data_IF_314592553657
#
_entry.id   IF_314592553657
#
_cell.length_a   1.000
_cell.length_b   1.000
_cell.length_c   1.000
_cell.angle_alpha   90.00
_cell.angle_beta   90.00
_cell.angle_gamma   90.00
#
_symmetry.space_group_name_H-M   'P 1'
#
loop_
_entity.id
_entity.type
_entity.pdbx_description
1 polymer ?
#
# COMPACT_ATOMS: atom_id res chain seq x y z
N UNK A 1 22.20 121.44 15.84
CA UNK A 1 20.82 121.38 14.91
C UNK A 1 21.70 120.22 13.79
N UNK A 2 22.96 120.39 12.85
CA UNK A 2 23.49 120.49 11.76
C UNK A 2 24.25 119.02 11.92
N UNK A 3 24.90 118.67 13.07
CA UNK A 3 25.58 117.60 13.41
C UNK A 3 24.42 116.44 13.70
N UNK A 4 23.53 116.62 14.34
CA UNK A 4 22.56 115.81 14.65
C UNK A 4 21.50 114.90 13.60
N UNK A 5 21.47 115.92 12.35
CA UNK A 5 20.99 115.67 11.62
C UNK A 5 21.94 114.71 10.23
N UNK A 6 22.96 114.92 10.14
CA UNK A 6 24.31 114.18 9.57
C UNK A 6 24.15 112.59 9.98
N UNK A 7 24.20 112.75 11.41
CA UNK A 7 24.46 111.17 12.08
C UNK A 7 22.59 110.33 12.10
N UNK A 8 21.79 111.78 12.07
CA UNK A 8 20.65 110.72 11.60
C UNK A 8 20.43 110.15 10.27
N UNK A 9 20.86 110.99 9.12
CA UNK A 9 20.97 110.10 7.59
C UNK A 9 21.85 109.07 8.03
N UNK A 10 23.16 109.29 8.20
CA UNK A 10 23.58 108.06 8.48
C UNK A 10 23.47 106.68 9.31
N UNK A 11 22.52 106.39 10.34
CA UNK A 11 21.74 105.53 10.62
C UNK A 11 20.76 105.39 9.98
N UNK A 12 19.96 106.11 8.92
CA UNK A 12 19.08 105.58 8.27
C UNK A 12 19.65 104.61 6.66
N UNK A 13 20.71 105.45 6.60
CA UNK A 13 20.70 104.65 5.20
C UNK A 13 22.09 103.45 5.97
N UNK A 14 22.32 103.02 7.22
CA UNK A 14 22.89 101.64 8.02
C UNK A 14 21.74 101.09 8.02
N UNK A 15 20.20 101.38 8.32
CA UNK A 15 18.86 100.64 8.70
C UNK A 15 18.74 100.40 7.36
N UNK A 16 18.83 100.80 6.10
CA UNK A 16 18.22 100.70 4.81
C UNK A 16 19.31 99.41 4.39
N UNK A 17 20.77 99.21 4.35
CA UNK A 17 21.72 98.83 3.87
C UNK A 17 21.53 97.23 4.95
N UNK A 18 21.58 97.52 6.09
CA UNK A 18 20.90 96.68 7.06
C UNK A 18 19.56 95.59 6.37
N UNK A 19 18.93 96.20 6.05
CA UNK A 19 17.32 95.75 5.73
C UNK A 19 17.56 95.01 4.42
N UNK A 20 18.34 95.74 3.63
CA UNK A 20 18.73 95.03 2.15
C UNK A 20 19.37 93.66 2.48
N UNK A 21 20.33 93.53 2.85
CA UNK A 21 21.07 92.40 3.51
C UNK A 21 20.18 91.47 4.09
N UNK A 22 19.47 92.49 4.62
CA UNK A 22 18.36 91.14 6.06
C UNK A 22 17.64 90.15 4.89
N UNK A 23 16.84 91.20 3.90
CA UNK A 23 15.86 90.84 3.13
C UNK A 23 16.42 89.50 2.16
N UNK A 24 17.97 89.49 1.39
CA UNK A 24 18.78 88.87 0.93
C UNK A 24 19.30 87.45 1.32
N UNK A 25 19.63 87.55 2.55
CA UNK A 25 19.56 86.62 3.48
C UNK A 25 18.32 85.41 3.64
N UNK A 26 17.14 86.06 3.78
CA UNK A 26 16.05 85.64 3.67
C UNK A 26 15.53 84.93 2.13
N UNK A 27 15.78 85.74 1.56
CA UNK A 27 15.41 84.85 0.18
C UNK A 27 16.46 84.08 -0.60
N UNK A 28 17.61 84.05 -0.28
CA UNK A 28 18.97 82.87 0.11
C UNK A 28 18.35 81.75 0.65
N UNK A 29 17.91 81.88 1.80
CA UNK A 29 17.15 80.98 3.02
C UNK A 29 15.87 80.14 2.19
N UNK A 30 14.96 80.85 1.57
CA UNK A 30 13.85 80.11 1.00
C UNK A 30 13.94 79.42 0.12
N UNK A 31 14.97 80.06 -0.76
CA UNK A 31 15.58 79.26 -2.11
C UNK A 31 16.31 77.80 -1.63
N UNK A 32 16.97 77.81 -0.79
CA UNK A 32 17.75 76.83 -0.03
C UNK A 32 16.19 75.70 0.81
N UNK A 33 15.66 76.19 1.31
CA UNK A 33 14.66 75.58 1.96
C UNK A 33 13.69 74.70 0.82
N UNK A 34 12.93 75.07 -0.05
CA UNK A 34 12.73 75.13 -1.72
C UNK A 34 13.50 73.71 -1.99
N UNK A 35 15.01 74.15 -2.45
CA UNK A 35 15.16 73.08 -2.89
C UNK A 35 15.52 71.47 -1.90
N UNK A 36 15.69 71.83 -0.94
CA UNK A 36 15.92 70.71 0.71
C UNK A 36 14.34 70.45 0.32
N UNK A 37 13.33 71.07 0.04
CA UNK A 37 11.41 70.47 0.42
C UNK A 37 11.63 69.70 -1.13
N UNK A 38 12.04 70.13 -2.28
CA UNK A 38 11.79 69.29 -3.54
C UNK A 38 12.57 67.83 -3.67
N UNK A 39 13.32 67.97 -2.98
CA UNK A 39 14.57 66.77 -3.19
C UNK A 39 13.91 65.88 -2.01
N UNK A 40 13.29 66.58 -0.85
CA UNK A 40 12.37 65.35 0.49
C UNK A 40 11.78 65.14 -0.72
N UNK A 41 11.04 65.73 -1.55
CA UNK A 41 9.43 65.22 -2.35
C UNK A 41 9.73 64.33 -2.82
N UNK A 42 10.96 64.17 -3.75
CA UNK A 42 11.11 63.56 -4.66
C UNK A 42 11.89 62.01 -4.28
N UNK A 43 12.73 62.16 -2.86
CA UNK A 43 12.97 61.48 -1.89
C UNK A 43 11.78 60.49 -1.72
N UNK A 44 10.76 61.15 -0.81
CA UNK A 44 9.68 60.34 -0.46
C UNK A 44 8.68 60.00 -1.35
N UNK A 45 8.27 60.30 -2.68
CA UNK A 45 7.83 59.90 -3.80
C UNK A 45 9.05 58.64 -4.28
N UNK A 46 10.12 58.35 -3.99
CA UNK A 46 10.64 57.47 -4.95
C UNK A 46 11.07 55.86 -3.78
N UNK A 47 10.58 56.57 -2.73
CA UNK A 47 10.32 55.64 -1.20
C UNK A 47 9.06 54.54 -1.26
N UNK A 48 8.08 55.61 -1.92
CA UNK A 48 6.30 55.43 -1.96
C UNK A 48 6.42 54.34 -2.92
N UNK A 49 7.16 54.80 -3.99
CA UNK A 49 7.06 53.53 -5.00
C UNK A 49 8.19 52.56 -5.32
N UNK A 50 9.18 52.58 -4.66
CA UNK A 50 9.95 51.06 -3.80
C UNK A 50 8.96 50.66 -3.43
N UNK A 51 8.17 51.18 -2.11
CA UNK A 51 7.13 50.12 -1.40
C UNK A 51 6.25 49.69 -1.99
N UNK A 52 5.23 50.28 -2.83
CA UNK A 52 4.70 49.65 -3.85
C UNK A 52 5.07 48.38 -4.65
N UNK A 53 6.30 48.57 -5.18
CA UNK A 53 6.96 47.61 -6.06
C UNK A 53 7.47 46.45 -4.85
N UNK A 54 7.55 46.84 -3.39
CA UNK A 54 7.98 45.94 -2.66
C UNK A 54 6.68 44.99 -2.42
N UNK A 55 5.52 45.81 -2.05
CA UNK A 55 4.24 44.76 -1.42
C UNK A 55 4.20 44.20 -2.69
N UNK A 56 4.11 44.47 -3.66
CA UNK A 56 3.51 43.75 -5.16
C UNK A 56 4.44 42.41 -5.47
N UNK A 57 5.85 42.65 -5.30
CA UNK A 57 6.44 41.61 -5.00
C UNK A 57 6.42 40.84 -3.60
N UNK A 58 6.09 40.98 -2.28
CA UNK A 58 5.94 40.23 -1.31
C UNK A 58 4.35 39.35 -1.92
N UNK A 59 3.26 40.19 -2.32
CA UNK A 59 1.84 39.43 -2.37
C UNK A 59 2.38 38.35 -3.91
N UNK A 60 3.14 39.05 -4.84
CA UNK A 60 3.29 37.92 -5.79
C UNK A 60 4.20 36.65 -5.16
N UNK A 61 5.50 36.71 -4.21
CA UNK A 61 5.80 35.70 -3.56
C UNK A 61 5.16 34.90 -2.62
N UNK A 62 4.11 35.71 -1.96
CA UNK A 62 3.03 34.59 -1.06
C UNK A 62 2.23 33.65 -2.28
N UNK A 63 1.86 34.57 -3.27
CA UNK A 63 0.94 33.59 -4.22
C UNK A 63 2.01 32.37 -4.82
N UNK A 64 3.28 32.18 -4.77
CA UNK A 64 4.34 31.34 -5.40
C UNK A 64 4.25 30.19 -3.97
N UNK A 65 4.76 30.61 -3.36
CA UNK A 65 4.92 29.94 -2.04
C UNK A 65 3.58 28.89 -1.45
N UNK A 66 2.08 29.73 -1.69
CA UNK A 66 1.30 28.86 -1.78
C UNK A 66 0.72 28.08 -2.80
N UNK A 67 1.72 28.02 -3.94
CA UNK A 67 1.51 27.07 -5.15
C UNK A 67 2.42 25.95 -4.47
N UNK A 68 3.40 26.47 -4.71
CA UNK A 68 4.81 25.26 -4.26
C UNK A 68 4.30 24.72 -3.22
N UNK A 69 3.67 24.88 -1.60
CA UNK A 69 2.83 24.27 -1.11
C UNK A 69 1.84 22.98 -1.65
N UNK A 70 1.09 23.61 -2.17
CA UNK A 70 0.22 23.26 -2.93
C UNK A 70 0.81 22.26 -3.88
N UNK A 71 1.91 22.10 -4.74
CA UNK A 71 2.33 21.38 -5.23
C UNK A 71 3.35 19.80 -4.56
N UNK A 72 3.72 20.10 -3.63
CA UNK A 72 4.64 19.77 -2.22
C UNK A 72 4.04 18.89 -1.47
N UNK A 73 2.71 19.53 -0.99
CA UNK A 73 1.11 18.19 -0.67
C UNK A 73 1.00 17.35 -1.76
N UNK A 74 0.69 17.35 -3.36
CA UNK A 74 0.41 16.51 -3.99
C UNK A 74 1.52 15.88 -4.38
N UNK A 75 2.84 15.95 -4.32
CA UNK A 75 4.14 15.55 -5.04
C UNK A 75 4.42 14.57 -3.13
N UNK A 76 4.16 15.09 -2.26
CA UNK A 76 4.59 14.37 -1.02
C UNK A 76 3.04 13.36 -1.14
N UNK A 77 1.88 13.28 -1.77
CA UNK A 77 0.78 12.25 -1.26
C UNK A 77 1.36 11.30 -2.60
N UNK A 78 1.62 11.81 -3.58
CA UNK A 78 1.67 10.95 -4.83
C UNK A 78 2.94 10.25 -4.39
N UNK A 79 3.81 10.44 -3.92
CA UNK A 79 5.10 9.77 -3.77
C UNK A 79 4.59 8.80 -2.42
N UNK A 80 3.88 8.79 -1.72
CA UNK A 80 3.25 8.10 -0.80
C UNK A 80 3.15 6.59 -1.05
N UNK A 81 2.19 7.10 -1.83
CA UNK A 81 1.13 5.93 -3.65
C UNK A 81 2.14 5.48 -3.95
N UNK A 82 2.65 5.62 -4.75
CA UNK A 82 4.22 5.29 -5.11
C UNK A 82 5.22 3.62 -4.55
N UNK A 83 5.21 4.45 -3.31
CA UNK A 83 6.50 3.94 -2.26
C UNK A 83 5.41 2.65 -1.93
N UNK A 84 4.15 2.77 -1.82
CA UNK A 84 3.16 1.98 -1.18
C UNK A 84 2.61 0.44 -2.54
N UNK A 85 2.76 0.94 -3.10
CA UNK A 85 2.54 0.12 -4.48
C UNK A 85 4.17 -0.79 -4.84
N UNK A 86 4.94 -0.44 -4.62
CA UNK A 86 6.46 -1.03 -5.03
C UNK A 86 6.44 -1.98 -3.56
N UNK A 87 6.23 -1.94 -2.26
CA UNK A 87 6.04 -2.21 -1.00
C UNK A 87 5.39 -3.92 -1.04
N UNK A 88 3.64 -3.31 -1.57
CA UNK A 88 3.19 -4.16 -1.84
C UNK A 88 3.33 -5.20 -2.72
N UNK A 89 3.29 -4.91 -4.34
CA UNK A 89 4.03 -5.14 -5.19
C UNK A 89 4.91 -6.79 -5.15
N UNK A 90 6.44 -6.13 -4.06
CA UNK A 90 6.96 -7.19 -4.05
C UNK A 90 6.73 -8.04 -2.74
N UNK A 91 5.78 -8.05 -1.62
CA UNK A 91 5.11 -8.40 -0.45
C UNK A 91 3.92 -9.59 -1.20
N UNK A 92 3.50 -9.16 -2.54
CA UNK A 92 2.00 -10.16 -3.22
C UNK A 92 3.65 -11.45 -3.63
N UNK A 93 4.42 -11.12 -4.29
CA UNK A 93 5.32 -11.48 -4.88
C UNK A 93 5.85 -12.67 -3.67
N UNK A 94 6.52 -12.26 -2.92
CA UNK A 94 7.40 -13.16 -1.49
C UNK A 94 6.02 -14.15 -1.01
N UNK A 95 5.11 -13.51 -0.85
CA UNK A 95 3.48 -14.74 -0.83
C UNK A 95 3.19 -15.76 -1.67
N UNK A 96 3.47 -15.16 -2.84
CA UNK A 96 3.18 -16.00 -4.45
C UNK A 96 4.32 -17.47 -3.65
N UNK A 97 5.77 -16.90 -3.40
CA UNK A 97 6.94 -17.78 -3.89
C UNK A 97 6.51 -18.75 -2.98
N UNK A 98 6.43 -17.93 -1.63
CA UNK A 98 6.32 -19.18 -0.30
C UNK A 98 4.79 -19.74 -0.50
N UNK A 99 4.33 -19.81 -1.17
CA UNK A 99 2.74 -20.12 -1.17
C UNK A 99 2.45 -21.34 -2.41
N UNK A 100 3.94 -21.17 -3.02
CA UNK A 100 3.82 -22.12 -4.50
C UNK A 100 4.14 -23.57 -4.31
N UNK A 101 4.39 -24.05 -3.29
CA UNK A 101 3.99 -25.50 -2.73
C UNK A 101 2.83 -26.08 -2.42
N UNK A 102 2.58 -27.57 -3.58
CA UNK A 102 1.89 -28.12 -3.34
C UNK A 102 0.48 -28.73 -2.42
N UNK A 103 0.77 -27.84 -0.99
CA UNK A 103 -0.12 -28.61 0.11
C UNK A 103 -0.77 -27.53 0.85
N UNK A 104 -0.21 -26.13 0.24
CA UNK A 104 -1.06 -25.13 1.27
C UNK A 104 -2.26 -24.07 0.07
N UNK A 105 -2.66 -25.16 -0.59
CA UNK A 105 -3.79 -24.48 -1.36
C UNK A 105 -5.32 -23.95 -0.94
N UNK A 106 -5.79 -23.97 0.69
CA UNK A 106 -6.85 -24.23 1.02
C UNK A 106 -6.70 -22.49 1.54
N UNK A 107 -5.34 -21.97 2.03
CA UNK A 107 -4.99 -21.08 2.82
C UNK A 107 -4.71 -19.97 1.86
N UNK A 108 -4.28 -20.18 0.73
CA UNK A 108 -3.76 -19.16 -0.48
C UNK A 108 -4.70 -17.79 -0.75
N UNK A 109 -5.91 -18.61 -1.10
CA UNK A 109 -6.97 -17.48 -1.24
C UNK A 109 -7.28 -16.04 0.03
N UNK A 110 -7.30 -17.09 0.89
CA UNK A 110 -7.50 -16.54 2.21
C UNK A 110 -6.39 -14.78 2.89
N UNK A 111 -4.85 -15.49 2.16
CA UNK A 111 -4.21 -14.83 2.36
C UNK A 111 -4.27 -13.76 1.47
N UNK A 112 -4.67 -13.78 0.16
CA UNK A 112 -4.25 -12.79 -1.02
C UNK A 112 -5.38 -11.95 -0.69
N UNK A 113 -6.69 -12.59 -0.46
CA UNK A 113 -7.86 -11.70 0.28
C UNK A 113 -7.60 -10.48 1.50
N UNK A 114 -6.73 -11.03 2.54
CA UNK A 114 -6.41 -10.23 3.12
C UNK A 114 -5.58 -9.37 2.37
N UNK A 115 -3.99 -9.71 2.19
CA UNK A 115 -3.45 -8.85 1.59
C UNK A 115 -3.76 -7.49 0.63
N UNK A 116 -5.12 -7.82 -0.03
CA UNK A 116 -5.87 -6.91 -0.50
C UNK A 116 -6.50 -5.77 0.36
N UNK A 117 -6.74 -6.48 1.01
CA UNK A 117 -8.18 -5.74 2.18
C UNK A 117 -6.94 -4.95 2.85
N UNK A 118 -6.11 -5.19 2.59
CA UNK A 118 -5.03 -4.11 3.92
C UNK A 118 -4.28 -3.33 2.96
N UNK A 119 -4.00 -4.09 1.77
CA UNK A 119 -3.65 -2.80 0.60
C UNK A 119 -4.52 -1.54 0.82
N UNK A 120 -5.85 -2.11 0.20
CA UNK A 120 -6.66 -1.25 0.01
C UNK A 120 -7.05 -0.37 1.25
N UNK A 121 -6.96 -1.04 2.81
CA UNK A 121 -7.15 0.39 3.93
C UNK A 121 -5.94 1.60 4.16
N UNK A 122 -4.77 0.67 3.55
CA UNK A 122 -3.74 1.77 3.92
C UNK A 122 -3.74 2.73 2.93
N UNK A 123 -4.25 2.58 1.63
CA UNK A 123 -4.54 3.74 0.92
C UNK A 123 -5.63 4.12 0.76
N UNK A 124 -6.59 3.70 1.68
CA UNK A 124 -7.97 4.35 2.10
C UNK A 124 -7.66 5.64 3.25
N UNK A 125 -6.75 4.92 4.31
CA UNK A 125 -6.01 5.86 5.37
C UNK A 125 -5.34 6.78 4.62
N UNK A 126 -4.04 6.81 3.81
CA UNK A 126 -3.46 7.79 2.71
C UNK A 126 -4.38 8.65 2.39
N UNK A 127 -5.64 8.45 2.10
CA UNK A 127 -6.54 9.44 1.04
C UNK A 127 -7.34 10.43 2.06
N UNK A 128 -7.96 9.54 3.43
CA UNK A 128 -8.94 10.13 4.22
C UNK A 128 -8.62 10.71 5.30
N UNK A 129 -6.79 10.53 5.57
CA UNK A 129 -6.29 11.03 6.84
C UNK A 129 -5.44 11.85 6.47
N UNK A 130 -5.57 13.25 5.37
CA UNK A 130 -4.21 14.23 5.15
C UNK A 130 -3.98 14.95 6.68
N UNK A 131 -4.81 15.24 7.20
CA UNK A 131 -4.98 16.26 8.51
C UNK A 131 -3.95 16.28 9.75
N UNK A 132 -3.61 14.71 9.75
CA UNK A 132 -3.24 14.73 11.27
C UNK A 132 -1.95 13.64 11.14
N UNK A 133 -0.82 13.98 10.35
CA UNK A 133 0.40 12.85 10.20
C UNK A 133 0.68 12.12 11.10
N UNK A 134 0.69 12.62 12.85
CA UNK A 134 0.91 11.70 13.57
C UNK A 134 0.03 10.58 14.06
N UNK A 135 -1.24 10.59 13.91
CA UNK A 135 -2.15 9.77 14.04
C UNK A 135 -2.51 9.13 13.05
N UNK A 136 -2.11 9.42 11.90
CA UNK A 136 -2.08 8.69 10.32
C UNK A 136 -1.02 7.61 10.48
N UNK A 137 0.43 8.24 11.04
CA UNK A 137 1.20 7.22 11.36
C UNK A 137 1.53 6.32 12.26
N UNK A 138 0.84 6.78 13.22
CA UNK A 138 0.02 5.94 14.13
C UNK A 138 -0.82 4.35 14.08
N UNK A 139 -1.62 5.07 13.02
CA UNK A 139 -2.66 4.19 12.63
C UNK A 139 -2.21 3.30 12.06
N UNK A 140 -1.40 3.89 10.85
CA UNK A 140 -0.82 3.02 9.89
C UNK A 140 0.07 1.59 10.29
N UNK A 141 0.75 2.18 11.08
CA UNK A 141 2.21 1.32 11.57
C UNK A 141 0.97 0.24 12.80
N UNK A 142 -0.12 0.81 13.49
CA UNK A 142 -1.12 -0.45 14.30
C UNK A 142 -1.25 -1.32 13.19
N UNK A 143 -1.85 -1.30 11.80
CA UNK A 143 -2.40 -2.21 10.76
C UNK A 143 -1.54 -2.86 9.93
N UNK A 144 -0.52 -2.27 10.11
CA UNK A 144 0.76 -3.27 9.62
C UNK A 144 0.95 -4.25 10.42
N UNK A 145 1.55 -4.30 12.06
CA UNK A 145 1.60 -4.67 12.81
C UNK A 145 0.37 -5.90 13.21
N UNK A 146 -0.66 -5.30 13.15
CA UNK A 146 -1.83 -6.25 13.20
C UNK A 146 -1.61 -7.19 11.39
N UNK A 147 -1.48 -7.34 10.68
CA UNK A 147 -0.85 -7.83 9.44
C UNK A 147 -0.22 -8.69 9.57
N UNK A 148 1.15 -8.72 10.26
CA UNK A 148 2.39 -8.84 10.24
C UNK A 148 2.09 -10.03 11.50
N UNK A 149 1.13 -10.10 12.79
CA UNK A 149 0.62 -10.90 13.32
C UNK A 149 -0.46 -11.96 12.75
N UNK A 150 -1.50 -11.50 12.28
CA UNK A 150 -2.04 -12.80 11.28
C UNK A 150 -1.65 -13.31 10.37
N UNK A 151 -0.64 -12.68 9.47
CA UNK A 151 -0.07 -13.76 8.50
C UNK A 151 1.01 -14.70 9.23
N UNK A 152 1.73 -14.03 10.37
CA UNK A 152 2.47 -15.30 11.59
C UNK A 152 1.65 -16.21 11.91
N UNK A 153 1.07 -15.68 12.55
CA UNK A 153 -0.18 -17.13 12.79
C UNK A 153 -0.73 -17.67 11.61
N UNK A 154 -1.35 -17.44 10.30
CA UNK A 154 -1.74 -17.98 9.88
C UNK A 154 -0.40 -19.19 8.75
N UNK A 155 0.66 -18.73 8.85
CA UNK A 155 2.04 -19.41 8.56
C UNK A 155 2.48 -20.18 9.58
N UNK A 156 2.18 -20.01 10.80
CA UNK A 156 1.96 -20.57 11.51
C UNK A 156 1.51 -21.78 12.12
N UNK A 157 -0.22 -21.61 11.81
CA UNK A 157 -1.40 -22.59 11.16
C UNK A 157 -0.66 -23.77 10.23
N UNK A 158 -0.22 -23.22 9.14
CA UNK A 158 0.43 -23.89 7.89
C UNK A 158 1.48 -25.02 8.24
N UNK A 159 2.57 -24.66 9.25
CA UNK A 159 3.55 -25.36 9.63
C UNK A 159 3.11 -26.10 11.01
N UNK A 160 2.10 -26.27 11.35
CA UNK A 160 1.81 -26.96 12.67
C UNK A 160 0.80 -28.43 12.07
N UNK A 161 -0.01 -28.10 10.99
CA UNK A 161 -0.75 -28.82 10.38
C UNK A 161 0.08 -29.60 9.26
N UNK A 162 1.07 -29.43 8.71
CA UNK A 162 2.20 -29.64 7.95
C UNK A 162 3.23 -30.78 8.78
N UNK A 163 3.50 -30.70 9.72
CA UNK A 163 3.98 -31.25 11.43
C UNK A 163 2.59 -32.64 11.70
N UNK A 164 1.52 -32.08 11.12
CA UNK A 164 0.32 -33.17 11.88
C UNK A 164 0.21 -34.49 10.91
N UNK A 165 0.42 -33.65 9.62
CA UNK A 165 0.06 -34.42 7.98
C UNK A 165 1.33 -35.36 8.44
N UNK A 166 3.00 -35.06 8.54
CA UNK A 166 3.40 -36.02 8.77
C UNK A 166 3.16 -37.37 9.78
N UNK A 167 2.74 -36.66 10.87
CA UNK A 167 2.51 -37.57 11.88
C UNK A 167 1.44 -38.60 11.58
N UNK A 168 -0.03 -37.84 11.05
CA UNK A 168 -0.97 -38.91 10.17
C UNK A 168 -0.09 -39.77 9.39
N UNK A 169 0.74 -39.70 8.35
CA UNK A 169 1.16 -40.03 6.97
C UNK A 169 1.69 -41.29 7.93
N UNK A 170 2.82 -41.48 8.96
CA UNK A 170 3.60 -41.84 9.72
C UNK A 170 2.81 -43.20 10.14
N UNK A 171 1.49 -43.05 10.81
CA UNK A 171 0.68 -43.39 11.40
C UNK A 171 0.36 -44.31 10.27
N UNK A 172 -0.40 -44.21 9.09
CA UNK A 172 -1.28 -44.67 8.21
C UNK A 172 0.12 -45.88 7.61
N UNK A 173 1.32 -45.20 7.63
CA UNK A 173 2.51 -46.64 7.41
C UNK A 173 2.46 -47.90 7.91
N UNK A 174 2.56 -47.46 9.19
CA UNK A 174 2.36 -48.09 10.52
C UNK A 174 1.65 -49.23 9.90
N UNK A 175 -0.04 -48.64 10.20
CA UNK A 175 -0.97 -49.44 10.21
C UNK A 175 -0.95 -50.16 8.87
N UNK A 176 -0.43 -50.09 7.58
CA UNK A 176 -0.40 -50.77 6.42
C UNK A 176 0.58 -51.77 6.47
N UNK A 177 1.74 -51.63 7.54
CA UNK A 177 2.60 -52.57 7.44
C UNK A 177 2.22 -53.22 8.32
N UNK A 178 1.35 -53.10 9.22
CA UNK A 178 0.76 -54.00 10.53
C UNK A 178 -0.38 -55.02 10.04
N UNK A 179 -1.34 -54.58 9.39
CA UNK A 179 -1.76 -55.15 7.93
C UNK A 179 -1.63 -56.13 7.31
N UNK A 180 -0.22 -55.35 6.23
CA UNK A 180 0.08 -56.95 5.35
C UNK A 180 0.95 -57.97 6.65
N UNK A 181 1.99 -57.02 7.37
CA UNK A 181 2.39 -58.63 8.25
C UNK A 181 1.29 -59.97 8.65
N UNK A 182 0.39 -58.75 9.63
CA UNK A 182 -1.16 -60.01 10.12
C UNK A 182 -1.71 -60.78 9.04
N UNK A 183 -1.66 -60.48 7.77
CA UNK A 183 -1.91 -60.97 6.97
C UNK A 183 -0.86 -62.08 5.99
N UNK A 184 0.40 -61.96 6.29
CA UNK A 184 1.02 -62.48 5.69
C UNK A 184 1.24 -63.65 6.59
N UNK A 185 1.36 -63.57 8.11
CA UNK A 185 1.33 -64.68 8.97
C UNK A 185 0.02 -64.95 9.11
N UNK A 186 -0.91 -64.63 9.10
CA UNK A 186 -2.26 -65.74 8.44
C UNK A 186 -2.32 -66.80 7.34
N UNK A 187 -1.54 -66.11 6.63
CA UNK A 187 -1.15 -66.79 5.14
C UNK A 187 0.22 -67.86 5.47
N UNK A 188 1.23 -67.51 6.49
CA UNK A 188 2.01 -68.66 6.80
C UNK A 188 1.11 -69.88 7.79
N UNK A 189 0.53 -69.09 8.26
CA UNK A 189 -0.58 -70.26 9.34
C UNK A 189 -0.80 -71.12 8.46
N UNK A 190 -1.95 -70.48 7.21
CA UNK A 190 -2.79 -71.24 6.62
C UNK A 190 -1.84 -72.58 5.57
N UNK A 191 -0.70 -72.03 5.05
CA UNK A 191 0.21 -73.18 4.46
C UNK A 191 0.78 -74.32 5.89
N UNK A 192 0.68 -73.80 6.58
CA UNK A 192 1.14 -75.07 7.88
C UNK A 192 -0.17 -75.70 8.01
N UNK A 193 -1.38 -75.72 8.18
CA UNK A 193 -2.67 -75.92 8.36
C UNK A 193 -3.10 -77.24 7.43
N UNK A 194 -2.74 -76.53 5.58
CA UNK A 194 -3.32 -76.74 4.95
C UNK A 194 -2.10 -77.68 4.09
N UNK A 195 -1.62 -78.91 5.04
CA UNK A 195 -1.01 -80.61 3.95
C UNK A 195 -2.90 -81.59 3.95
N UNK A 196 -3.49 -81.01 3.08
CA UNK A 196 -4.21 -81.91 2.20
C UNK A 196 -4.13 -80.86 0.68
N UNK A 197 -3.75 -82.08 0.11
CA UNK A 197 -3.34 -82.22 -1.37
C UNK A 197 -4.84 -81.84 -2.15
N UNK A 198 -5.02 -80.41 -2.42
CA UNK A 198 -6.54 -79.88 -3.21
C UNK A 198 -5.31 -79.59 -4.61
N UNK A 199 -6.13 -80.42 -5.56
CA UNK A 199 -5.89 -80.09 -7.14
C UNK A 199 -6.62 -79.19 -7.66
N UNK A 200 -5.73 -78.17 -7.62
CA UNK A 200 -6.07 -76.45 -8.22
C UNK A 200 -6.14 -76.76 -10.20
N UNK A 201 -5.88 -77.90 -10.61
CA UNK A 201 -6.39 -78.14 -11.96
C UNK A 201 -7.98 -78.36 -12.24
N UNK A 202 -8.85 -78.18 -10.99
CA UNK A 202 -10.36 -78.68 -11.47
C UNK A 202 -11.20 -77.53 -12.09
N UNK A 203 -10.30 -76.22 -11.55
CA UNK A 203 -11.31 -74.87 -11.30
C UNK A 203 -10.83 -74.26 -12.81
N UNK A 204 -9.66 -74.64 -13.70
CA UNK A 204 -9.19 -73.95 -15.01
C UNK A 204 -10.42 -74.98 -15.85
N UNK A 205 -10.92 -75.67 -15.80
CA UNK A 205 -11.47 -76.43 -16.76
C UNK A 205 -13.00 -76.28 -16.95
N UNK A 206 -13.21 -75.88 -15.94
CA UNK A 206 -15.08 -75.42 -16.35
C UNK A 206 -15.21 -74.27 -16.46
N UNK A 207 -15.55 -74.35 -18.34
CA UNK A 207 -16.01 -73.12 -18.87
C UNK A 207 -17.26 -72.74 -18.38
N UNK A 208 -17.22 -71.54 -18.06
CA UNK A 208 -18.28 -70.71 -17.30
C UNK A 208 -19.77 -70.78 -18.19
N UNK A 209 -20.95 -71.22 -18.56
CA UNK A 209 -22.35 -70.73 -18.68
C UNK A 209 -22.49 -69.51 -19.94
N UNK A 210 -22.26 -68.85 -20.58
CA UNK A 210 -22.46 -67.65 -21.94
C UNK A 210 -23.75 -67.09 -21.39
N UNK A 211 -24.52 -67.38 -20.15
CA UNK A 211 -25.84 -66.85 -20.29
C UNK A 211 -26.65 -66.59 -18.91
N UNK A 212 -25.90 -66.43 -17.91
CA UNK A 212 -25.66 -65.67 -16.67
C UNK A 212 -26.13 -64.19 -16.62
N UNK A 213 -28.18 -63.86 -16.77
CA UNK A 213 -28.24 -62.89 -16.89
C UNK A 213 -27.75 -61.88 -15.90
N UNK A 214 -26.42 -60.73 -16.12
CA UNK A 214 -25.99 -59.95 -14.97
C UNK A 214 -26.58 -58.74 -14.61
N UNK A 215 -28.12 -58.96 -13.91
CA UNK A 215 -28.99 -58.08 -13.83
C UNK A 215 -29.63 -57.82 -13.11
N UNK A 216 -29.35 -58.48 -11.78
CA UNK A 216 -29.75 -58.34 -10.81
C UNK A 216 -28.49 -58.34 -9.75
N UNK A 217 -28.08 -57.44 -8.95
CA UNK A 217 -27.27 -57.06 -8.31
C UNK A 217 -27.76 -56.53 -7.06
N UNK A 218 -28.21 -57.32 -6.05
CA UNK A 218 -29.24 -56.74 -4.92
C UNK A 218 -28.24 -55.72 -4.43
N UNK A 219 -28.38 -54.81 -3.65
CA UNK A 219 -28.01 -53.73 -2.15
C UNK A 219 -27.02 -52.60 -2.94
N UNK A 220 -27.64 -51.36 -4.20
CA UNK A 220 -26.49 -50.51 -4.11
C UNK A 220 -27.86 -49.38 -3.90
N UNK A 221 -28.04 -48.79 -2.33
CA UNK A 221 -29.00 -48.19 -2.34
C UNK A 221 -28.20 -46.90 -2.53
N UNK A 222 -28.78 -45.74 -3.73
CA UNK A 222 -28.95 -44.82 -3.92
C UNK A 222 -29.60 -43.73 -2.97
N UNK A 223 -28.64 -42.61 -2.64
CA UNK A 223 -29.14 -41.71 -1.65
C UNK A 223 -30.11 -40.74 -2.68
N UNK A 224 -31.48 -40.74 -1.92
CA UNK A 224 -32.18 -39.81 -2.43
C UNK A 224 -31.64 -38.48 -2.69
N UNK A 225 -31.79 -37.66 -3.89
CA UNK A 225 -31.64 -36.56 -4.34
C UNK A 225 -32.58 -35.20 -3.91
N UNK A 226 -32.18 -34.65 -2.94
CA UNK A 226 -32.93 -33.32 -2.26
C UNK A 226 -32.40 -32.33 -3.54
N UNK A 227 -33.78 -32.36 -4.35
CA UNK A 227 -33.65 -31.14 -5.33
C UNK A 227 -33.28 -29.77 -5.44
N UNK A 228 -32.46 -29.34 -6.80
CA UNK A 228 -31.82 -28.12 -6.99
C UNK A 228 -30.66 -28.09 -7.16
N UNK A 229 -30.16 -27.86 -8.50
CA UNK A 229 -29.90 -26.76 -9.28
C UNK A 229 -28.59 -27.46 -10.06
N UNK A 230 -28.24 -26.98 -11.27
CA UNK A 230 -28.32 -26.74 -12.58
C UNK A 230 -26.70 -26.69 -12.43
N UNK A 231 -25.23 -27.03 -13.16
CA UNK A 231 -24.49 -26.92 -13.30
C UNK A 231 -23.61 -28.20 -14.58
N UNK A 232 -23.69 -28.16 -15.52
CA UNK A 232 -23.26 -28.75 -16.43
C UNK A 232 -21.43 -29.16 -16.09
N UNK A 233 -20.87 -30.64 -15.59
CA UNK A 233 -19.69 -30.72 -15.62
C UNK A 233 -19.58 -32.33 -16.62
N UNK A 234 -19.13 -31.97 -17.68
CA UNK A 234 -18.93 -33.16 -18.95
C UNK A 234 -17.32 -33.85 -18.07
N UNK A 235 -17.28 -34.97 -16.81
CA UNK A 235 -16.52 -35.45 -16.44
C UNK A 235 -15.80 -36.67 -17.21
N UNK A 236 -15.00 -36.54 -18.23
CA UNK A 236 -14.47 -37.06 -18.70
C UNK A 236 -13.72 -37.35 -18.50
N UNK A 237 -13.54 -39.13 -17.84
CA UNK A 237 -12.67 -39.73 -17.23
C UNK A 237 -11.46 -40.57 -18.26
N UNK A 238 -10.46 -40.29 -18.65
CA UNK A 238 -9.64 -40.64 -19.41
C UNK A 238 -8.87 -41.77 -18.78
N UNK A 239 -8.98 -42.74 -19.15
CA UNK A 239 -8.67 -44.06 -18.64
C UNK A 239 -7.75 -44.51 -19.73
N UNK A 240 -6.57 -44.17 -19.50
CA UNK A 240 -5.37 -44.82 -19.85
C UNK A 240 -5.29 -45.51 -21.49
N UNK A 241 -4.22 -44.78 -22.65
CA UNK A 241 -4.11 -45.24 -23.58
C UNK A 241 -3.10 -46.87 -23.75
N UNK A 242 -3.75 -47.76 -23.72
CA UNK A 242 -2.73 -48.77 -23.66
C UNK A 242 -1.97 -48.61 -24.99
N UNK A 243 -0.81 -49.10 -25.56
CA UNK A 243 0.17 -48.79 -26.44
C UNK A 243 0.05 -50.20 -27.09
N UNK A 244 -0.49 -50.58 -28.54
CA UNK A 244 -0.40 -50.99 -29.24
C UNK A 244 0.69 -50.72 -30.28
N UNK A 245 1.58 -52.36 -29.49
CA UNK A 245 2.90 -52.67 -30.21
C UNK A 245 2.07 -53.84 -31.89
N UNK A 246 2.36 -53.54 -32.51
CA UNK A 246 1.96 -53.92 -33.89
C UNK A 246 2.31 -53.63 -35.62
#
# INVERSE_FOLDING_TARGET
MLSSLVHCRSTLQYFAEYGHRQHEELIQREEQIKGFHDRLMENSKSILSSQESFESKQASMFVVLDRIFSLQNALLLESRMIKAFFVYSILIFVIFMLTSTKQTYNIRPFLYIELFATFFMEVLIIRLTSDSIEHQTWIINMARLFFLVAASVQLLHAICTYKDYEILNHQMLLTLMNSVNSMQKQKELSWDLDTDYEDWSQWIDADLPDDVNCLDDPDYILPEEVAENSITASKSYNLRSRHLYQ
#
